data_IF_019165492815
#
_entry.id   IF_019165492815
#
_cell.length_a   1.000
_cell.length_b   1.000
_cell.length_c   1.000
_cell.angle_alpha   90.00
_cell.angle_beta   90.00
_cell.angle_gamma   90.00
#
_symmetry.space_group_name_H-M   'P 1'
#
loop_
_entity.id
_entity.type
_entity.pdbx_description
1 polymer ?
#
# COMPACT_ATOMS: atom_id res chain seq x y z
N UNK A 1 -29.73 -8.27 18.83
CA UNK A 1 -29.59 -7.19 17.94
C UNK A 1 -28.17 -6.58 17.68
N UNK A 2 -27.21 -6.86 18.53
CA UNK A 2 -25.95 -6.28 19.04
C UNK A 2 -25.18 -6.72 17.97
N UNK A 3 -24.95 -7.68 17.33
CA UNK A 3 -24.40 -8.48 16.59
C UNK A 3 -24.02 -8.16 15.07
N UNK A 4 -25.29 -7.88 14.79
CA UNK A 4 -25.47 -7.94 13.41
C UNK A 4 -24.41 -6.02 13.10
N UNK A 5 -24.71 -5.22 13.74
CA UNK A 5 -23.56 -3.88 13.69
C UNK A 5 -22.22 -4.35 13.72
N UNK A 6 -21.48 -5.19 13.99
CA UNK A 6 -20.10 -5.22 14.38
C UNK A 6 -19.19 -5.39 12.74
N UNK A 7 -19.95 -6.63 12.38
CA UNK A 7 -19.59 -7.13 11.02
C UNK A 7 -19.90 -5.61 9.62
N UNK A 8 -20.97 -5.14 9.61
CA UNK A 8 -20.70 -4.28 8.68
C UNK A 8 -19.89 -3.29 9.08
N UNK A 9 -19.54 -2.48 9.97
CA UNK A 9 -18.27 -1.10 11.03
C UNK A 9 -17.18 -2.42 10.35
N UNK A 10 -16.85 -3.76 10.54
CA UNK A 10 -15.73 -4.27 10.15
C UNK A 10 -15.47 -4.18 8.40
N UNK A 11 -16.62 -4.68 7.93
CA UNK A 11 -16.47 -4.16 6.22
C UNK A 11 -16.24 -2.83 5.32
N UNK A 12 -16.89 -2.14 6.06
CA UNK A 12 -17.01 -0.44 6.08
C UNK A 12 -15.47 -0.30 6.05
N UNK A 13 -14.72 -0.58 7.47
CA UNK A 13 -13.26 -0.34 7.19
C UNK A 13 -12.43 -1.13 6.82
N UNK A 14 -12.55 -2.25 6.33
CA UNK A 14 -11.90 -3.12 5.57
C UNK A 14 -11.77 -2.31 3.79
N UNK A 15 -12.84 -1.66 3.40
CA UNK A 15 -12.70 -1.07 2.37
C UNK A 15 -12.12 0.34 2.13
N UNK A 16 -12.34 0.92 3.52
CA UNK A 16 -11.82 2.07 4.21
C UNK A 16 -10.13 1.72 3.64
N UNK A 17 -9.86 0.97 4.28
CA UNK A 17 -8.15 0.35 4.05
C UNK A 17 -7.82 0.14 2.59
N UNK A 18 -8.46 -0.52 1.80
CA UNK A 18 -8.24 -1.33 0.52
C UNK A 18 -8.50 0.97 -0.51
N UNK A 19 -9.05 1.52 0.13
CA UNK A 19 -9.12 2.66 -0.57
C UNK A 19 -8.20 3.43 -0.56
N UNK A 20 -7.99 3.33 1.20
CA UNK A 20 -6.51 4.09 0.64
C UNK A 20 -5.64 3.69 0.61
N UNK A 21 -5.16 2.38 0.31
CA UNK A 21 -3.61 1.93 -0.32
C UNK A 21 -3.88 2.27 -1.68
N UNK A 22 -5.16 2.14 -2.37
CA UNK A 22 -5.16 2.38 -4.04
C UNK A 22 -4.90 3.86 -4.11
N UNK A 23 -5.70 5.07 -3.04
CA UNK A 23 -5.09 6.42 -3.19
C UNK A 23 -3.92 6.79 -2.90
N UNK A 24 -3.15 6.04 -2.05
CA UNK A 24 -1.82 6.23 -1.75
C UNK A 24 -0.95 5.33 -3.32
N UNK A 25 -1.09 4.37 -3.54
CA UNK A 25 -0.63 3.96 -4.77
C UNK A 25 -0.27 4.95 -6.18
N UNK A 26 -1.74 5.34 -6.05
CA UNK A 26 -2.39 6.16 -7.52
C UNK A 26 -1.27 7.29 -7.35
N UNK A 27 -1.69 7.93 -6.00
CA UNK A 27 -0.92 9.43 -5.86
C UNK A 27 1.01 8.89 -5.86
N UNK A 28 1.26 8.26 -5.34
CA UNK A 28 2.90 8.11 -5.59
C UNK A 28 3.17 8.19 -7.19
N UNK A 29 2.30 7.01 -7.83
CA UNK A 29 2.55 6.91 -9.15
C UNK A 29 2.13 8.54 -10.10
N UNK A 30 1.68 9.31 -9.85
CA UNK A 30 1.37 10.84 -9.86
C UNK A 30 2.41 11.39 -9.64
N UNK A 31 2.75 11.13 -8.67
CA UNK A 31 4.16 12.37 -8.19
C UNK A 31 5.08 11.99 -8.48
N UNK A 32 5.69 10.76 -8.31
CA UNK A 32 7.12 10.07 -9.59
C UNK A 32 6.81 9.98 -11.13
N UNK A 33 5.53 10.26 -11.53
CA UNK A 33 5.73 10.92 -12.81
C UNK A 33 5.45 11.69 -13.58
N UNK A 34 5.33 12.89 -12.47
CA UNK A 34 5.04 14.68 -11.90
C UNK A 34 7.08 14.65 -12.16
N UNK A 35 7.16 14.41 -11.47
CA UNK A 35 8.88 14.18 -10.89
C UNK A 35 9.43 13.83 -11.97
N UNK A 36 9.47 13.05 -12.26
CA UNK A 36 10.10 12.37 -13.63
C UNK A 36 9.92 13.14 -14.96
N UNK A 37 8.76 13.92 -14.73
CA UNK A 37 8.79 14.74 -16.19
C UNK A 37 9.53 15.94 -16.27
N UNK A 38 9.12 16.49 -14.76
CA UNK A 38 10.05 17.87 -14.23
C UNK A 38 11.90 17.78 -14.12
N UNK A 39 11.71 16.47 -14.17
CA UNK A 39 13.31 16.20 -14.10
C UNK A 39 13.71 16.11 -15.76
N UNK A 40 12.75 15.32 -16.55
CA UNK A 40 13.44 15.12 -17.97
C UNK A 40 13.12 16.28 -18.69
N UNK A 41 12.32 17.56 -18.30
CA UNK A 41 12.74 18.73 -18.68
C UNK A 41 13.94 19.62 -18.71
N UNK A 42 14.25 19.53 -17.33
CA UNK A 42 15.52 20.09 -16.73
C UNK A 42 16.95 19.66 -17.06
N UNK A 43 17.35 17.96 -17.47
CA UNK A 43 17.81 17.66 -17.17
C UNK A 43 18.57 16.79 -18.69
N UNK A 44 19.39 17.58 -19.42
CA UNK A 44 20.24 17.41 -20.50
C UNK A 44 19.82 15.71 -20.90
N UNK A 45 19.11 15.46 -21.74
CA UNK A 45 19.20 13.87 -23.05
C UNK A 45 19.19 12.79 -21.65
N UNK A 46 19.77 12.35 -20.47
CA UNK A 46 20.11 11.53 -19.51
C UNK A 46 18.56 10.66 -18.92
N UNK A 47 17.88 9.77 -19.29
CA UNK A 47 17.02 8.87 -18.80
C UNK A 47 16.94 8.12 -17.32
N UNK A 48 17.94 8.39 -17.30
CA UNK A 48 18.86 7.72 -16.11
C UNK A 48 18.30 7.74 -14.80
N UNK A 49 18.22 9.32 -14.49
CA UNK A 49 17.35 9.66 -13.26
C UNK A 49 16.13 8.94 -12.92
N UNK A 50 15.41 9.06 -13.90
CA UNK A 50 13.79 8.66 -13.93
C UNK A 50 13.97 7.20 -13.76
N UNK A 51 14.59 6.43 -14.62
CA UNK A 51 14.72 4.65 -14.16
C UNK A 51 14.82 4.99 -12.77
N UNK A 52 16.08 5.32 -12.21
CA UNK A 52 16.58 4.62 -10.96
C UNK A 52 15.26 5.08 -9.85
N UNK A 53 14.42 6.55 -10.22
CA UNK A 53 13.25 7.13 -9.27
C UNK A 53 12.37 5.90 -9.76
N UNK A 54 11.87 5.45 -10.95
CA UNK A 54 10.69 4.27 -10.85
C UNK A 54 10.94 2.92 -10.22
N UNK A 55 12.66 2.54 -10.51
CA UNK A 55 12.88 1.37 -9.74
C UNK A 55 12.44 0.96 -8.73
N UNK A 56 12.94 2.76 -7.45
CA UNK A 56 12.78 3.21 -6.01
C UNK A 56 11.36 3.08 -5.61
N UNK A 57 10.71 3.77 -6.82
CA UNK A 57 8.83 4.20 -6.20
C UNK A 57 8.40 2.68 -6.24
N UNK A 58 8.67 1.84 -6.84
CA UNK A 58 8.30 0.32 -7.30
C UNK A 58 9.02 -0.40 -5.95
N UNK A 59 10.05 -0.18 -5.71
CA UNK A 59 11.05 -1.13 -4.83
C UNK A 59 9.93 -0.92 -3.32
N UNK A 60 9.89 0.92 -3.07
CA UNK A 60 9.74 1.23 -1.98
C UNK A 60 7.76 0.93 -1.37
N UNK A 61 7.56 1.31 -2.87
CA UNK A 61 6.05 0.54 -3.04
C UNK A 61 5.38 -0.94 -2.36
N UNK A 62 6.68 -1.74 -3.21
CA UNK A 62 6.13 -3.30 -3.04
C UNK A 62 6.81 -3.73 -1.80
N UNK A 63 7.76 -3.29 -0.90
CA UNK A 63 8.39 -3.60 -0.10
C UNK A 63 7.43 -2.82 1.28
N UNK A 64 6.96 -1.68 1.28
CA UNK A 64 6.03 -1.23 2.49
C UNK A 64 4.84 -2.22 2.22
N UNK A 65 4.15 -2.94 0.70
CA UNK A 65 2.86 -3.39 0.88
C UNK A 65 3.24 -4.99 1.32
N UNK A 66 4.04 -5.13 0.96
CA UNK A 66 4.34 -6.64 1.17
C UNK A 66 4.41 -6.73 2.82
N UNK A 67 5.55 -6.02 3.43
CA UNK A 67 5.46 -5.67 4.79
C UNK A 67 4.40 -5.32 5.52
N UNK A 68 3.51 -4.80 5.30
CA UNK A 68 1.89 -4.48 5.41
C UNK A 68 1.00 -5.80 5.32
N UNK A 69 1.09 -6.33 4.01
CA UNK A 69 0.37 -7.57 4.23
C UNK A 69 0.73 -8.65 4.93
N UNK A 70 2.18 -8.99 5.15
CA UNK A 70 2.82 -10.04 5.54
C UNK A 70 2.10 -9.75 7.32
N UNK A 71 2.63 -8.89 7.77
CA UNK A 71 2.03 -8.24 9.12
C UNK A 71 0.81 -9.05 9.61
N UNK A 72 0.23 -8.27 8.54
CA UNK A 72 -1.69 -8.44 8.97
C UNK A 72 -1.80 -9.95 8.73
N UNK A 73 -1.48 -10.83 7.89
CA UNK A 73 -1.56 -12.22 7.77
C UNK A 73 -0.87 -13.09 8.97
N UNK A 74 -0.31 -12.67 9.20
CA UNK A 74 0.70 -13.02 11.36
C UNK A 74 -0.31 -12.73 12.17
N UNK A 75 -0.94 -11.55 12.06
CA UNK A 75 -1.64 -10.96 13.21
C UNK A 75 -3.07 -12.05 12.83
N UNK A 76 -3.40 -12.41 12.00
CA UNK A 76 -4.89 -13.38 11.92
C UNK A 76 -4.59 -14.89 12.17
N UNK A 77 -3.27 -15.37 11.84
CA UNK A 77 -2.62 -16.74 12.46
C UNK A 77 -2.81 -16.79 13.53
N UNK A 78 -2.38 -15.75 14.43
CA UNK A 78 -2.31 -15.73 15.99
C UNK A 78 -3.21 -15.56 16.61
N UNK A 79 -4.07 -15.19 16.06
CA UNK A 79 -5.86 -15.15 17.13
C UNK A 79 -6.24 -16.24 16.51
N UNK A 80 -6.28 -17.25 15.61
CA UNK A 80 -6.77 -18.32 15.81
C UNK A 80 -6.47 -19.59 16.34
N UNK A 81 -5.22 -19.53 17.01
CA UNK A 81 -4.21 -20.62 17.68
C UNK A 81 -5.04 -20.29 19.29
N UNK A 82 -4.83 -18.80 20.01
CA UNK A 82 -5.90 -18.41 21.41
C UNK A 82 -7.07 -18.79 21.47
N UNK A 83 -7.98 -18.58 20.14
CA UNK A 83 -9.37 -19.35 20.48
C UNK A 83 -9.78 -20.36 20.69
N UNK A 84 -8.87 -21.63 20.10
CA UNK A 84 -8.95 -23.20 19.95
C UNK A 84 -8.27 -23.72 21.30
N UNK A 85 -7.87 -23.26 22.17
CA UNK A 85 -7.49 -23.94 23.51
C UNK A 85 -7.50 -22.80 24.64
N UNK A 86 -8.79 -22.86 24.62
CA UNK A 86 -9.95 -21.96 26.16
C UNK A 86 -11.62 -22.86 25.37
#
# INVERSE_FOLDING_TARGET
>A
MKEKKRNDLKYFTSLGIVIQFGVVVVSNIFVAGVIGYFIDKWTLKNKLFLIVFLFLGVASGLYNGVKYLLKEAQKYEKHDKDANDE
#
